data_IF_014378276453
#
_entry.id   IF_014378276453
#
_cell.length_a   1.000
_cell.length_b   1.000
_cell.length_c   1.000
_cell.angle_alpha   90.00
_cell.angle_beta   90.00
_cell.angle_gamma   90.00
#
_symmetry.space_group_name_H-M   'P 1'
#
loop_
_entity.id
_entity.type
_entity.pdbx_description
1 polymer ?
#
# COMPACT_ATOMS: atom_id res chain seq x y z
N UNK A 1 -1.22 7.02 8.44
CA UNK A 1 -0.20 8.13 7.83
C UNK A 1 -0.59 9.78 7.80
N UNK A 2 -1.99 9.65 7.23
CA UNK A 2 -2.71 10.94 7.43
C UNK A 2 -2.42 11.88 8.96
N UNK A 3 -0.71 12.02 9.54
CA UNK A 3 -0.62 13.11 10.81
C UNK A 3 0.06 13.98 10.28
N UNK A 4 1.06 13.58 8.73
CA UNK A 4 1.73 15.21 8.28
C UNK A 4 1.33 15.51 7.22
N UNK A 5 0.72 14.96 6.39
CA UNK A 5 -0.12 15.09 5.55
C UNK A 5 -1.47 15.36 5.52
N UNK A 6 -1.74 16.81 5.91
CA UNK A 6 -2.93 17.76 6.33
C UNK A 6 -3.13 18.81 5.80
N UNK A 7 -4.22 19.68 6.04
CA UNK A 7 -4.76 20.65 5.86
C UNK A 7 -3.61 21.64 6.15
N UNK A 8 -3.28 22.82 5.44
CA UNK A 8 -2.11 23.52 5.91
C UNK A 8 -0.79 23.27 5.70
N UNK A 9 -0.42 21.70 5.35
CA UNK A 9 0.91 21.36 4.80
C UNK A 9 1.23 22.14 3.14
N UNK A 10 2.44 23.39 3.48
CA UNK A 10 2.96 23.42 2.68
C UNK A 10 4.01 22.96 1.46
N UNK A 11 4.48 22.11 2.17
CA UNK A 11 5.97 20.89 1.95
C UNK A 11 5.79 19.67 1.48
N UNK A 12 6.37 19.35 0.42
CA UNK A 12 6.38 18.26 -0.24
C UNK A 12 6.73 17.31 0.66
N UNK A 13 5.71 15.84 1.15
CA UNK A 13 5.46 15.29 2.10
C UNK A 13 5.81 13.71 1.48
N UNK A 14 6.78 12.98 2.15
CA UNK A 14 7.17 11.77 1.75
C UNK A 14 6.98 10.84 3.24
N UNK A 15 6.44 9.69 2.57
CA UNK A 15 5.54 8.64 3.66
C UNK A 15 6.32 7.46 3.12
N UNK A 16 7.54 7.01 4.35
CA UNK A 16 7.81 5.67 3.88
C UNK A 16 7.12 4.48 5.13
N UNK A 17 6.97 3.61 4.24
CA UNK A 17 6.54 2.10 5.20
C UNK A 17 7.61 1.29 4.80
N UNK A 18 8.69 1.27 5.72
CA UNK A 18 9.71 0.08 5.59
C UNK A 18 9.08 -1.47 6.16
N UNK A 19 9.98 -2.50 5.54
CA UNK A 19 9.29 -3.72 6.02
C UNK A 19 10.39 -4.60 5.47
N UNK A 20 10.95 -5.80 5.92
CA UNK A 20 11.95 -6.53 6.03
C UNK A 20 11.22 -7.72 5.07
N UNK A 21 11.82 -8.10 4.10
CA UNK A 21 11.81 -8.75 2.31
C UNK A 21 11.88 -10.20 2.98
N UNK A 22 10.87 -11.06 2.40
CA UNK A 22 10.31 -12.25 2.69
C UNK A 22 10.24 -12.76 3.80
N UNK A 23 10.21 -11.27 4.99
CA UNK A 23 9.60 -11.74 6.27
C UNK A 23 8.47 -12.05 6.93
N UNK A 24 8.08 -11.92 8.64
CA UNK A 24 6.82 -11.61 8.88
C UNK A 24 6.26 -10.44 8.71
N UNK A 25 6.87 -9.59 8.75
CA UNK A 25 6.32 -7.86 8.69
C UNK A 25 5.74 -7.91 7.34
N UNK A 26 6.47 -8.50 6.45
CA UNK A 26 5.85 -8.57 4.90
C UNK A 26 4.63 -9.38 4.52
N UNK A 27 4.49 -10.36 5.25
CA UNK A 27 3.32 -11.06 5.37
C UNK A 27 2.46 -10.62 6.13
N UNK A 28 2.53 -10.20 7.03
CA UNK A 28 1.45 -9.07 8.04
C UNK A 28 1.03 -7.97 6.93
N UNK A 29 2.35 -7.03 6.70
CA UNK A 29 1.10 -6.24 5.51
C UNK A 29 0.16 -6.83 4.41
N UNK A 30 0.85 -8.02 3.58
CA UNK A 30 -0.22 -8.34 2.51
C UNK A 30 -1.29 -9.17 3.07
N UNK A 31 -1.54 -9.26 4.42
CA UNK A 31 -2.88 -9.68 5.12
C UNK A 31 -3.37 -8.57 5.26
N UNK A 32 -2.75 -7.57 5.92
CA UNK A 32 -3.89 -6.33 5.90
C UNK A 32 -4.11 -5.57 4.41
N UNK A 33 -3.65 -5.40 3.54
CA UNK A 33 -3.97 -4.89 2.32
C UNK A 33 -5.17 -5.73 1.61
N UNK A 34 -5.03 -7.16 2.21
CA UNK A 34 -5.85 -8.29 1.55
C UNK A 34 -7.38 -8.13 1.81
N UNK A 35 -7.10 -7.85 3.85
CA UNK A 35 -8.37 -7.75 4.46
C UNK A 35 -9.16 -6.40 4.30
N UNK A 36 -8.51 -5.51 3.77
CA UNK A 36 -9.03 -4.32 3.59
C UNK A 36 -9.45 -4.58 2.16
N UNK A 37 -9.05 -5.06 1.33
CA UNK A 37 -9.39 -5.02 -0.16
C UNK A 37 -11.07 -5.45 -0.03
N UNK A 38 -11.34 -6.87 0.90
CA UNK A 38 -12.29 -7.45 0.79
C UNK A 38 -13.31 -6.94 1.87
N UNK A 39 -12.84 -5.77 2.67
CA UNK A 39 -13.97 -5.28 3.79
C UNK A 39 -15.59 -4.37 2.81
N UNK A 40 -15.43 -3.76 1.39
CA UNK A 40 -16.14 -3.52 1.07
C UNK A 40 -17.47 -4.86 1.14
N UNK A 41 -17.39 -5.90 1.73
CA UNK A 41 -18.78 -6.88 2.22
C UNK A 41 -18.47 -6.42 3.35
N UNK A 42 -19.62 -6.31 4.32
CA UNK A 42 -20.31 -6.18 5.78
C UNK A 42 -19.82 -7.71 6.58
N UNK A 43 -19.13 -7.44 7.11
CA UNK A 43 -18.74 -8.70 8.22
C UNK A 43 -20.05 -8.43 9.24
N UNK A 44 -20.75 -9.37 9.09
CA UNK A 44 -21.78 -9.50 10.54
C UNK A 44 -21.23 -9.72 11.81
N UNK A 45 -21.54 -9.00 12.88
CA UNK A 45 -20.75 -8.96 13.93
C UNK A 45 -21.34 -10.84 15.13
N UNK A 46 -21.60 -11.44 13.99
CA UNK A 46 -22.12 -12.66 14.57
C UNK A 46 -21.17 -13.95 14.70
N UNK A 47 -20.01 -13.64 13.58
CA UNK A 47 -18.78 -14.71 13.40
C UNK A 47 -17.53 -14.40 13.89
N UNK A 48 -17.62 -13.80 15.42
CA UNK A 48 -16.39 -13.53 16.36
C UNK A 48 -15.53 -14.01 15.89
N UNK A 49 -15.61 -15.98 15.86
CA UNK A 49 -14.71 -16.40 16.08
C UNK A 49 -14.00 -17.37 15.03
N UNK A 50 -14.40 -17.47 14.02
CA UNK A 50 -14.02 -18.37 12.66
C UNK A 50 -12.75 -17.04 12.16
N UNK A 51 -13.54 -15.59 12.10
CA UNK A 51 -12.51 -14.40 11.66
C UNK A 51 -10.99 -14.66 12.22
N UNK A 52 -10.52 -14.85 13.90
CA UNK A 52 -9.37 -14.90 14.78
C UNK A 52 -8.71 -16.22 14.48
N UNK A 53 -8.92 -17.26 13.50
CA UNK A 53 -8.49 -18.47 13.80
C UNK A 53 -7.32 -18.90 12.60
N UNK A 54 -5.84 -18.77 12.72
CA UNK A 54 -4.91 -19.19 11.89
C UNK A 54 -5.38 -20.62 11.29
N UNK A 55 -5.01 -21.27 10.59
CA UNK A 55 -4.52 -22.44 9.66
C UNK A 55 -3.49 -22.94 9.80
N UNK A 56 -3.33 -24.07 10.92
CA UNK A 56 -1.83 -24.89 10.86
C UNK A 56 -0.50 -24.11 9.67
N UNK A 57 -0.63 -24.69 7.98
CA UNK A 57 -0.51 -23.63 7.20
C UNK A 57 -0.52 -22.17 6.77
N UNK A 58 -0.98 -21.82 7.49
CA UNK A 58 -0.94 -20.06 7.48
C UNK A 58 0.16 -19.85 8.64
N UNK A 59 0.05 -20.56 9.35
CA UNK A 59 1.04 -20.32 10.70
C UNK A 59 2.07 -20.55 10.62
N UNK A 60 2.52 -22.02 9.48
CA UNK A 60 3.91 -22.03 9.00
C UNK A 60 4.05 -20.93 8.03
N UNK A 61 3.34 -20.34 7.34
CA UNK A 61 3.68 -19.42 5.86
C UNK A 61 3.94 -18.25 6.61
N UNK A 62 3.31 -17.98 7.76
CA UNK A 62 3.50 -16.52 8.54
C UNK A 62 4.55 -16.52 8.99
N UNK A 63 5.74 -17.99 9.73
CA UNK A 63 7.20 -17.85 10.31
C UNK A 63 7.78 -18.45 9.32
N UNK A 64 7.87 -18.25 7.90
CA UNK A 64 8.53 -19.04 6.71
C UNK A 64 9.09 -18.00 6.08
N UNK A 65 10.34 -17.78 6.01
CA UNK A 65 11.57 -17.05 5.40
C UNK A 65 11.44 -17.25 4.03
N UNK A 66 11.30 -16.17 3.36
CA UNK A 66 11.44 -16.48 1.67
C UNK A 66 12.54 -15.78 1.40
N UNK A 67 13.46 -16.37 0.70
CA UNK A 67 14.99 -15.75 0.00
C UNK A 67 14.34 -14.91 -1.54
N UNK A 68 13.80 -13.69 -1.36
CA UNK A 68 13.21 -12.89 -2.35
C UNK A 68 13.33 -11.65 -1.92
N UNK A 69 13.83 -10.78 -3.24
CA UNK A 69 13.76 -9.35 -2.83
C UNK A 69 12.46 -8.75 -2.67
N UNK A 70 11.63 -9.22 -2.64
CA UNK A 70 10.23 -9.27 -2.51
C UNK A 70 8.65 -9.88 -2.84
N UNK A 71 8.37 -10.39 -1.63
CA UNK A 71 7.18 -11.15 -1.61
C UNK A 71 6.24 -10.77 -2.30
N UNK A 72 6.03 -9.60 -1.94
CA UNK A 72 4.96 -8.98 -2.27
C UNK A 72 4.52 -9.04 -4.00
N UNK A 73 5.69 -8.44 -4.30
CA UNK A 73 5.78 -8.40 -5.80
C UNK A 73 5.32 -9.52 -6.51
N UNK A 74 6.27 -10.50 -6.17
CA UNK A 74 6.39 -11.97 -6.85
C UNK A 74 4.45 -12.71 -6.36
N UNK A 75 3.61 -12.63 -5.39
CA UNK A 75 2.37 -12.49 -5.13
C UNK A 75 1.41 -12.20 -6.12
N UNK A 76 2.03 -10.43 -6.43
CA UNK A 76 0.76 -9.81 -7.85
C UNK A 76 1.13 -10.74 -8.74
N UNK A 77 2.48 -11.64 -8.97
CA UNK A 77 2.38 -11.77 -10.33
C UNK A 77 2.69 -10.82 -11.64
N UNK A 78 3.59 -9.93 -11.53
CA UNK A 78 3.90 -8.54 -12.14
C UNK A 78 4.68 -8.77 -12.82
N UNK A 79 4.77 -8.40 -14.36
CA UNK A 79 5.58 -8.78 -15.65
C UNK A 79 6.52 -7.15 -15.52
N UNK A 80 6.65 -6.46 -14.86
CA UNK A 80 6.83 -4.99 -15.01
C UNK A 80 8.43 -5.09 -15.19
N UNK A 81 9.42 -3.98 -15.73
CA UNK A 81 10.46 -4.11 -15.84
C UNK A 81 11.50 -3.30 -14.59
N UNK A 82 10.76 -3.23 -13.08
CA UNK A 82 10.82 -2.89 -11.72
C UNK A 82 12.41 -1.46 -12.19
N UNK A 83 12.03 -0.72 -13.07
CA UNK A 83 12.49 0.75 -13.20
C UNK A 83 11.95 1.59 -12.74
N UNK A 84 10.51 1.47 -11.89
CA UNK A 84 9.95 2.55 -12.26
C UNK A 84 9.46 3.43 -13.02
N UNK A 85 8.89 2.80 -14.00
CA UNK A 85 7.84 2.93 -15.56
C UNK A 85 6.79 3.02 -14.78
N UNK A 86 5.53 3.81 -15.50
CA UNK A 86 4.35 3.92 -14.89
C UNK A 86 3.73 2.30 -15.93
N UNK A 87 2.97 1.41 -15.12
CA UNK A 87 2.53 0.21 -15.45
C UNK A 87 1.42 0.83 -16.70
N UNK A 88 1.48 0.64 -18.23
CA UNK A 88 0.90 0.55 -19.07
C UNK A 88 -0.12 1.15 -18.82
N UNK A 89 -1.30 1.92 -19.07
CA UNK A 89 -2.68 1.95 -18.49
C UNK A 89 -3.37 1.44 -19.23
N UNK A 90 -3.98 0.96 -17.99
CA UNK A 90 -5.65 0.06 -18.71
C UNK A 90 -6.53 1.10 -18.12
N UNK A 91 -7.00 1.99 -19.09
CA UNK A 91 -8.44 2.72 -19.19
C UNK A 91 -9.22 2.18 -18.12
N UNK A 92 -9.34 2.63 -16.54
CA UNK A 92 -10.65 2.59 -15.96
C UNK A 92 -10.69 3.65 -15.20
N UNK A 93 -11.70 4.07 -14.69
CA UNK A 93 -12.52 5.68 -13.82
C UNK A 93 -11.04 6.71 -13.11
N UNK A 94 -11.65 7.84 -13.25
CA UNK A 94 -11.58 8.99 -13.16
C UNK A 94 -10.99 9.21 -10.94
N UNK A 95 -10.07 10.03 -11.14
CA UNK A 95 -9.92 9.99 -9.83
C UNK A 95 -10.62 10.81 -9.10
N UNK A 96 -11.56 10.48 -8.35
CA UNK A 96 -12.97 11.37 -7.50
C UNK A 96 -12.09 12.52 -6.97
N UNK A 97 -11.86 13.61 -6.98
CA UNK A 97 -11.66 14.42 -6.81
C UNK A 97 -12.32 14.63 -5.33
N UNK A 98 -11.55 14.30 -4.11
CA UNK A 98 -12.79 14.51 -3.03
C UNK A 98 -11.39 14.16 -2.05
N UNK A 99 -10.92 15.26 -0.76
CA UNK A 99 -10.33 14.72 0.76
C UNK A 99 -11.23 14.08 1.40
N UNK A 100 -11.42 12.85 2.16
CA UNK A 100 -12.22 12.47 3.00
C UNK A 100 -11.78 13.37 4.19
N UNK A 101 -12.54 14.30 4.38
CA UNK A 101 -12.33 15.44 5.51
C UNK A 101 -12.40 14.65 7.02
N UNK A 102 -12.12 14.25 7.86
CA UNK A 102 -12.51 14.24 9.17
C UNK A 102 -12.78 14.89 10.48
N UNK A 103 -13.30 16.07 9.99
CA UNK A 103 -13.75 17.18 11.33
C UNK A 103 -15.24 17.19 10.78
N UNK A 104 -16.03 16.80 12.41
CA UNK A 104 -17.51 16.79 12.58
C UNK A 104 -17.83 17.87 12.18
N UNK A 105 -18.81 17.92 11.31
CA UNK A 105 -19.55 18.89 11.29
C UNK A 105 -21.33 17.75 10.93
N UNK A 106 -22.20 17.93 12.04
CA UNK A 106 -23.03 16.95 12.18
C UNK A 106 -23.87 17.47 11.08
N UNK A 107 -24.45 16.68 9.60
CA UNK A 107 -25.32 17.37 8.46
C UNK A 107 -25.29 16.20 7.80
N UNK A 108 -24.20 15.41 7.34
CA UNK A 108 -24.50 14.97 6.05
C UNK A 108 -24.11 13.25 5.81
N UNK A 109 -25.09 12.56 5.86
CA UNK A 109 -24.77 11.32 5.87
C UNK A 109 -24.64 10.41 4.66
N UNK A 110 -23.23 10.91 4.32
CA UNK A 110 -22.65 10.17 3.26
C UNK A 110 -21.49 9.63 3.31
N UNK A 111 -21.43 8.72 3.74
CA UNK A 111 -19.88 7.77 4.12
C UNK A 111 -19.25 7.48 3.26
N UNK A 112 -17.95 8.43 2.77
CA UNK A 112 -16.81 8.36 2.12
C UNK A 112 -16.17 7.39 3.17
N UNK A 113 -16.65 6.31 2.91
CA UNK A 113 -15.13 5.31 3.93
C UNK A 113 -13.86 5.86 3.70
N UNK A 114 -12.94 6.33 3.93
CA UNK A 114 -11.74 6.45 3.79
C UNK A 114 -11.45 4.97 2.79
N UNK A 115 -10.70 5.81 1.52
CA UNK A 115 -10.43 4.30 0.51
C UNK A 115 -8.94 3.86 0.84
N UNK A 116 -9.21 2.37 1.33
CA UNK A 116 -7.87 1.88 1.85
C UNK A 116 -6.92 0.93 1.20
N UNK A 117 -5.77 1.19 1.06
CA UNK A 117 -5.07 0.43 0.41
C UNK A 117 -5.26 -0.83 -0.24
N UNK A 118 -5.41 -1.04 -1.40
CA UNK A 118 -5.90 -2.82 -1.61
C UNK A 118 -4.37 -3.39 -2.66
N UNK A 119 -4.75 -4.55 -2.95
CA UNK A 119 -3.59 -4.88 -3.29
C UNK A 119 -3.73 -5.02 -5.03
N UNK A 120 -4.80 -4.75 -5.79
CA UNK A 120 -5.09 -3.78 -6.79
C UNK A 120 -4.21 -2.39 -7.05
N UNK A 121 -4.54 -1.35 -5.93
CA UNK A 121 -3.66 -0.28 -5.80
C UNK A 121 -2.18 -0.60 -5.67
N UNK A 122 -1.95 -1.50 -5.25
CA UNK A 122 -0.56 -2.10 -5.11
C UNK A 122 0.38 -2.23 -6.40
N UNK A 123 -0.17 -2.86 -7.41
CA UNK A 123 -0.03 -3.22 -8.57
C UNK A 123 0.01 -2.07 -9.55
N UNK A 124 -0.94 -1.10 -9.36
CA UNK A 124 -0.52 -0.04 -10.75
C UNK A 124 0.60 0.91 -9.65
N UNK A 125 1.08 0.77 -8.75
CA UNK A 125 2.20 1.37 -8.29
C UNK A 125 3.27 1.47 -8.69
N UNK A 126 4.63 2.52 -8.86
CA UNK A 126 5.66 1.69 -9.76
C UNK A 126 6.42 1.19 -8.23
N UNK A 127 6.81 0.06 -9.17
CA UNK A 127 7.89 -0.84 -8.95
C UNK A 127 9.64 -0.57 -9.07
N UNK A 128 10.23 -1.14 -8.14
CA UNK A 128 11.75 -0.36 -8.16
C UNK A 128 12.39 -1.75 -7.67
N UNK A 129 13.25 -2.29 -8.40
CA UNK A 129 14.13 -3.50 -7.87
C UNK A 129 15.47 -2.63 -7.16
N UNK A 130 15.91 -2.94 -5.97
CA UNK A 130 16.60 -2.64 -5.62
C UNK A 130 18.20 -2.08 -5.98
N UNK A 131 18.46 -2.77 -7.21
CA UNK A 131 19.31 -2.59 -8.02
C UNK A 131 18.98 -1.18 -9.55
N UNK A 132 17.76 -0.37 -9.23
CA UNK A 132 17.56 0.70 -10.38
C UNK A 132 18.26 1.65 -10.01
N UNK A 133 18.65 2.55 -10.90
CA UNK A 133 19.69 3.77 -10.11
C UNK A 133 18.76 5.13 -9.88
N UNK A 134 19.15 5.38 -8.88
CA UNK A 134 18.62 6.54 -8.15
C UNK A 134 16.97 6.72 -7.81
N UNK A 135 16.83 6.88 -6.46
CA UNK A 135 15.51 7.44 -6.19
C UNK A 135 15.42 8.93 -6.56
N UNK A 136 14.22 9.27 -6.51
CA UNK A 136 14.18 10.93 -6.85
C UNK A 136 14.26 11.62 -5.44
N UNK A 137 13.95 10.65 -4.13
CA UNK A 137 13.78 11.43 -3.02
C UNK A 137 15.83 11.28 -2.58
N UNK A 138 16.37 12.16 -1.87
CA UNK A 138 17.60 12.27 -1.71
C UNK A 138 17.60 11.21 -0.16
N UNK A 139 16.68 10.94 0.61
CA UNK A 139 16.74 10.10 2.28
C UNK A 139 16.87 8.61 1.29
N UNK A 140 16.03 8.77 0.54
CA UNK A 140 15.44 6.84 0.32
C UNK A 140 17.21 6.50 -0.88
N UNK A 141 17.62 7.46 -1.95
CA UNK A 141 18.79 6.98 -2.27
C UNK A 141 19.93 6.88 -1.42
N UNK A 142 19.96 7.87 -0.67
CA UNK A 142 20.87 7.70 0.46
C UNK A 142 20.86 6.16 0.96
N UNK A 143 19.98 5.48 1.59
CA UNK A 143 19.60 4.20 1.86
C UNK A 143 19.52 3.45 1.16
N UNK A 144 19.69 3.51 0.08
CA UNK A 144 19.48 2.40 -1.56
C UNK A 144 20.52 1.28 -1.43
N UNK A 145 21.47 1.06 -0.83
CA UNK A 145 22.12 -0.34 -0.40
C UNK A 145 21.54 -1.22 0.42
N UNK A 146 20.58 -0.69 1.17
CA UNK A 146 19.42 -1.41 2.20
C UNK A 146 18.44 -1.33 1.54
N UNK A 147 17.91 -1.38 0.50
CA UNK A 147 16.54 -1.68 -0.10
C UNK A 147 16.90 -2.44 -1.16
N UNK A 148 15.57 -3.71 -1.22
CA UNK A 148 15.74 -4.82 -2.00
C UNK A 148 14.79 -3.99 -3.29
N UNK A 149 13.73 -4.04 -2.58
CA UNK A 149 12.65 -3.17 -3.60
C UNK A 149 11.87 -1.77 -2.95
N UNK A 150 11.16 -1.64 -3.85
CA UNK A 150 9.92 -0.55 -3.37
C UNK A 150 9.21 -0.04 -4.52
N UNK A 151 7.92 0.11 -3.78
CA UNK A 151 6.28 -0.04 -4.29
C UNK A 151 6.50 1.61 -3.70
N UNK A 152 5.84 2.50 -4.93
CA UNK A 152 5.86 4.23 -4.79
C UNK A 152 4.44 4.54 -5.81
N UNK A 153 3.87 5.37 -4.71
CA UNK A 153 2.82 6.32 -5.64
C UNK A 153 3.03 7.96 -4.77
N UNK A 154 2.42 8.59 -6.06
CA UNK A 154 2.80 10.48 -5.91
C UNK A 154 1.00 10.71 -5.94
N UNK A 155 0.89 11.45 -4.92
CA UNK A 155 -0.47 12.33 -5.12
C UNK A 155 -0.13 13.82 -4.90
N UNK A 156 -0.32 14.20 -6.40
CA UNK A 156 -0.39 15.60 -6.61
C UNK A 156 -1.52 16.45 -6.61
N UNK A 157 -1.73 17.21 -5.88
CA UNK A 157 -2.90 18.19 -5.97
C UNK A 157 -2.57 19.82 -6.89
N UNK A 158 -3.24 19.39 -7.86
CA UNK A 158 -3.16 20.56 -9.30
C UNK A 158 -4.36 21.47 -8.62
N UNK A 159 -3.57 22.48 -7.85
CA UNK A 159 -4.31 23.54 -7.38
C UNK A 159 -4.76 24.67 -8.52
N UNK A 160 -5.99 24.60 -8.84
CA UNK A 160 -6.69 24.94 -10.15
C UNK A 160 -6.86 26.65 -9.76
#
# INVERSE_FOLDING_TARGET
MARVWRDGQKKTVHIYRLLTAGSIEERIFQRQVSKQGLSGTVVDLGKGAEHTSFSSNELRDLFSLADTPCLTHDLLHCSCSMDGSAPEEGEDEAPTSGRPCQLGRQGDRGGAGQKHLSMSELMQWRHFAGDTHTFRDAYLDHARNHISFAFQSTISHTTQ
#
